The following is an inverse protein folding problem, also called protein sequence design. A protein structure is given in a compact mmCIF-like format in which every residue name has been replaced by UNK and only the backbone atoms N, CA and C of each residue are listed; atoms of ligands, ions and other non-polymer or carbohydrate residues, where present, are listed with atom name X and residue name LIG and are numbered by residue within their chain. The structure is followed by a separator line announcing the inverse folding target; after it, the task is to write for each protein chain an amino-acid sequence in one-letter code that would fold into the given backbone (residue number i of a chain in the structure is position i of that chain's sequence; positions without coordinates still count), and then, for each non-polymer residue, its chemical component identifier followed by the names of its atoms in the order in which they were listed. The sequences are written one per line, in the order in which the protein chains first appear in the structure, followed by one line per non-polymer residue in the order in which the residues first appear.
data_IF_920369064240
#
_entry.id   IF_920369064240
#
_cell.length_a   1.000
_cell.length_b   1.000
_cell.length_c   1.000
_cell.angle_alpha   90.00
_cell.angle_beta   90.00
_cell.angle_gamma   90.00
#
_symmetry.space_group_name_H-M   'P 1'
#
loop_
_entity.id
_entity.type
_entity.pdbx_description
1 polymer ?
#
# COMPACT_ATOMS: atom_id res chain seq x y z
N UNK A 1 16.85 38.90 -16.25
CA UNK A 1 15.91 37.59 -16.76
C UNK A 1 15.35 36.43 -15.77
N UNK A 2 13.44 36.99 -15.89
CA UNK A 2 13.24 36.20 -14.72
C UNK A 2 12.92 34.78 -15.08
N UNK A 3 13.80 33.92 -14.71
CA UNK A 3 13.49 32.37 -14.96
C UNK A 3 12.08 31.86 -15.04
N UNK A 4 11.86 31.19 -15.92
CA UNK A 4 10.31 30.59 -15.87
C UNK A 4 9.80 29.61 -14.71
N UNK A 5 8.88 30.22 -14.03
CA UNK A 5 8.70 29.19 -12.88
C UNK A 5 8.32 28.34 -13.37
N UNK A 6 7.59 26.94 -13.04
CA UNK A 6 7.35 25.65 -13.54
C UNK A 6 6.05 25.74 -12.82
N UNK A 7 4.90 24.99 -13.29
CA UNK A 7 3.58 25.11 -11.93
C UNK A 7 3.28 23.45 -11.92
N UNK A 8 4.10 22.86 -11.15
CA UNK A 8 3.73 21.49 -10.55
C UNK A 8 2.69 21.00 -10.20
N UNK A 9 1.89 20.06 -10.29
CA UNK A 9 0.80 19.74 -9.68
C UNK A 9 0.70 18.53 -9.05
N UNK A 10 0.50 17.72 -7.67
CA UNK A 10 0.73 16.59 -6.81
C UNK A 10 -0.91 16.53 -6.88
N UNK A 11 -1.08 15.27 -7.69
CA UNK A 11 -2.04 14.52 -7.34
C UNK A 11 -2.17 13.30 -6.14
N UNK A 12 -2.06 13.59 -5.07
CA UNK A 12 -1.91 12.77 -3.95
C UNK A 12 -3.26 12.79 -2.84
N UNK A 13 -3.77 12.09 -2.00
CA UNK A 13 -4.25 12.21 -0.92
C UNK A 13 -3.59 12.19 -0.01
N UNK A 14 -3.70 14.02 0.76
CA UNK A 14 -3.45 13.67 1.44
C UNK A 14 -4.02 13.07 3.07
N UNK A 15 -4.87 12.44 3.05
CA UNK A 15 -5.30 11.60 4.33
C UNK A 15 -4.66 10.38 4.58
N UNK A 16 -3.72 10.00 3.70
CA UNK A 16 -3.04 9.00 3.30
C UNK A 16 -2.03 9.16 4.32
N UNK A 17 -1.30 8.90 5.45
CA UNK A 17 -0.15 8.66 5.68
C UNK A 17 1.35 8.65 4.61
N UNK A 18 0.79 7.20 3.63
CA UNK A 18 2.01 7.15 2.97
C UNK A 18 2.17 8.43 1.65
N UNK A 19 0.98 9.14 1.41
CA UNK A 19 0.92 10.19 0.44
C UNK A 19 1.51 11.17 0.60
N UNK A 20 1.37 11.78 2.36
CA UNK A 20 2.04 12.70 3.08
C UNK A 20 3.35 12.98 2.49
N UNK A 21 4.38 11.26 3.12
CA UNK A 21 5.27 11.44 2.79
C UNK A 21 5.78 11.47 1.49
N UNK A 22 5.22 10.98 0.25
CA UNK A 22 5.56 11.53 -0.97
C UNK A 22 5.88 12.78 -1.05
N UNK A 23 5.06 13.84 -0.85
CA UNK A 23 4.40 15.27 -0.60
C UNK A 23 5.65 15.61 -0.40
N UNK A 24 6.35 15.51 1.12
CA UNK A 24 7.23 15.56 2.32
C UNK A 24 8.87 15.14 1.14
N UNK A 25 8.60 14.24 0.55
CA UNK A 25 9.97 14.04 -0.45
C UNK A 25 9.73 15.51 -1.55
N UNK A 26 9.20 15.78 -1.91
CA UNK A 26 9.13 16.66 -3.23
C UNK A 26 9.23 18.21 -2.47
N UNK A 27 8.84 17.97 -1.47
CA UNK A 27 9.40 19.64 -0.73
C UNK A 27 10.52 19.94 -0.16
N UNK A 28 11.12 18.53 0.23
CA UNK A 28 13.00 18.54 -0.05
C UNK A 28 13.56 18.28 -0.58
N UNK A 29 13.15 17.60 -1.91
CA UNK A 29 13.91 18.32 -3.40
C UNK A 29 13.57 19.63 -3.38
N UNK A 30 12.63 20.06 -3.29
CA UNK A 30 12.41 21.64 -3.95
C UNK A 30 13.48 22.70 -2.86
N UNK A 31 13.33 22.43 -2.06
CA UNK A 31 14.81 22.84 -0.91
C UNK A 31 16.34 22.73 -0.89
N UNK A 32 16.44 21.68 -1.59
CA UNK A 32 17.76 20.82 -2.07
C UNK A 32 18.09 21.81 -3.07
N UNK A 33 17.33 21.54 -4.22
CA UNK A 33 17.26 21.99 -5.73
C UNK A 33 17.45 23.31 -5.93
N UNK A 34 17.14 24.73 -4.81
CA UNK A 34 16.47 25.71 -4.86
C UNK A 34 16.05 26.11 -6.65
N UNK A 35 15.02 25.13 -7.14
CA UNK A 35 14.22 25.38 -8.00
C UNK A 35 12.88 26.45 -7.72
N UNK A 36 12.23 26.80 -8.42
CA UNK A 36 11.28 27.62 -8.56
C UNK A 36 10.01 27.21 -9.28
N UNK A 37 9.59 26.18 -8.87
CA UNK A 37 8.52 25.58 -8.91
C UNK A 37 6.95 26.28 -8.45
N UNK A 38 6.28 26.55 -8.83
CA UNK A 38 5.08 26.93 -7.67
C UNK A 38 4.22 25.06 -8.04
N UNK A 39 4.29 24.76 -6.46
CA UNK A 39 3.64 23.41 -6.23
C UNK A 39 2.19 23.68 -6.15
N UNK A 40 1.39 23.01 -6.29
CA UNK A 40 -0.31 22.73 -6.03
C UNK A 40 -0.66 21.60 -5.73
N UNK A 41 -1.42 20.91 -4.75
CA UNK A 41 -1.86 19.95 -4.67
C UNK A 41 -3.26 19.64 -4.38
N UNK A 42 -3.94 19.32 -5.53
CA UNK A 42 -5.49 19.31 -5.07
C UNK A 42 -5.95 17.49 -4.74
N UNK A 43 -6.34 17.71 -3.77
CA UNK A 43 -7.20 16.78 -2.57
C UNK A 43 -8.27 16.17 -3.64
N UNK A 44 -9.40 16.94 -4.23
CA UNK A 44 -10.40 16.77 -4.49
C UNK A 44 -10.16 16.59 -6.01
N UNK A 45 -9.60 16.03 -6.85
CA UNK A 45 -9.27 16.05 -8.28
C UNK A 45 -10.39 14.91 -8.74
N UNK A 46 -11.05 14.55 -8.12
CA UNK A 46 -12.38 13.63 -8.84
C UNK A 46 -13.84 14.87 -8.60
N UNK A 47 -13.81 15.54 -7.68
CA UNK A 47 -14.95 16.91 -8.59
C UNK A 47 -14.33 17.46 -9.60
N UNK A 48 -13.23 17.76 -10.40
CA UNK A 48 -12.73 18.19 -11.17
C UNK A 48 -12.26 17.76 -12.30
N UNK A 49 -12.64 16.89 -12.65
CA UNK A 49 -12.16 16.15 -14.19
C UNK A 49 -12.26 16.88 -15.01
N UNK A 50 -13.54 17.52 -15.59
CA UNK A 50 -13.46 17.75 -16.60
C UNK A 50 -12.68 18.81 -17.00
N UNK A 51 -12.05 19.49 -16.11
CA UNK A 51 -11.35 20.55 -16.85
C UNK A 51 -10.01 20.51 -16.38
N UNK A 52 -9.68 18.98 -15.97
CA UNK A 52 -8.36 18.92 -15.55
C UNK A 52 -6.91 19.69 -16.39
N UNK A 53 -6.70 19.48 -17.81
CA UNK A 53 -6.19 19.77 -18.74
C UNK A 53 -5.47 21.31 -18.17
N UNK A 54 -6.62 22.03 -18.14
CA UNK A 54 -6.68 23.49 -17.97
C UNK A 54 -5.61 23.98 -16.59
N UNK A 55 -5.77 22.93 -15.69
CA UNK A 55 -4.99 23.46 -14.24
C UNK A 55 -3.66 22.55 -14.29
N UNK A 56 -3.51 21.75 -14.42
CA UNK A 56 -2.22 20.64 -14.53
C UNK A 56 -0.92 21.46 -14.02
N UNK A 57 -0.61 22.74 -15.03
CA UNK A 57 0.53 22.91 -15.19
C UNK A 57 1.34 22.72 -16.13
N UNK A 58 2.52 22.90 -15.91
CA UNK A 58 4.10 22.65 -16.53
C UNK A 58 4.38 20.99 -16.61
N UNK A 59 3.45 20.45 -15.12
CA UNK A 59 3.76 18.94 -14.51
C UNK A 59 3.38 18.68 -13.63
N UNK A 60 3.37 17.27 -13.59
CA UNK A 60 2.46 16.24 -12.84
C UNK A 60 3.10 14.85 -11.91
N UNK A 61 2.92 14.91 -11.00
CA UNK A 61 3.45 14.19 -10.39
C UNK A 61 2.23 13.46 -9.29
N UNK A 62 1.74 12.34 -9.72
CA UNK A 62 0.75 11.35 -9.34
C UNK A 62 0.83 9.99 -8.72
N UNK A 63 -0.46 9.77 -7.29
CA UNK A 63 -0.67 8.75 -7.12
C UNK A 63 -1.45 7.68 -8.25
N UNK A 64 -0.42 6.52 -9.21
CA UNK A 64 -1.20 5.88 -10.25
C UNK A 64 -1.07 4.43 -9.35
N UNK A 65 -1.20 4.13 -8.18
CA UNK A 65 -1.85 3.50 -7.63
C UNK A 65 -3.88 3.44 -7.52
N UNK A 66 -3.95 4.56 -8.21
CA UNK A 66 -4.91 5.42 -8.35
C UNK A 66 -5.22 4.80 -9.85
N UNK A 67 -6.20 3.95 -10.52
CA UNK A 67 -6.45 3.36 -11.31
C UNK A 67 -7.47 4.99 -12.16
N UNK A 68 -7.98 5.38 -11.55
CA UNK A 68 -9.06 6.40 -12.69
C UNK A 68 -7.81 7.62 -12.89
N UNK A 69 -7.04 7.85 -11.71
CA UNK A 69 -5.92 9.19 -11.70
C UNK A 69 -5.17 8.56 -13.21
N UNK A 70 -4.63 7.34 -13.07
CA UNK A 70 -3.86 6.87 -14.27
C UNK A 70 -4.46 7.05 -15.66
N UNK A 71 -6.30 7.03 -15.74
CA UNK A 71 -7.23 7.03 -16.69
C UNK A 71 -7.33 8.71 -17.15
N UNK A 72 -7.32 9.36 -16.16
CA UNK A 72 -7.17 11.15 -16.42
C UNK A 72 -6.47 11.60 -16.70
N UNK A 73 -5.08 11.28 -17.03
CA UNK A 73 -3.87 11.46 -17.28
C UNK A 73 -3.89 10.78 -18.49
N UNK A 74 -4.15 9.84 -19.24
CA UNK A 74 -4.14 9.21 -20.27
C UNK A 74 -3.74 10.26 -21.79
N UNK A 75 -4.17 10.81 -21.40
CA UNK A 75 -4.11 12.27 -22.77
C UNK A 75 -4.05 13.24 -22.58
N UNK A 76 -3.22 13.19 -21.96
CA UNK A 76 -2.14 14.85 -21.16
C UNK A 76 -1.22 14.65 -21.21
N UNK A 77 -0.46 15.99 -22.51
CA UNK A 77 0.79 15.86 -22.97
C UNK A 77 1.67 16.45 -22.25
N UNK A 78 1.57 16.87 -20.75
CA UNK A 78 2.78 17.59 -20.08
C UNK A 78 3.43 16.41 -19.19
N UNK A 79 4.41 16.67 -19.15
CA UNK A 79 5.14 15.59 -18.36
C UNK A 79 4.82 15.31 -17.19
N UNK A 80 4.66 13.85 -16.62
CA UNK A 80 4.27 12.82 -16.00
C UNK A 80 5.41 12.12 -15.32
N UNK A 81 5.69 12.02 -14.08
CA UNK A 81 5.85 11.31 -13.07
C UNK A 81 4.84 10.48 -12.06
N UNK A 82 4.85 8.76 -12.44
CA UNK A 82 3.99 8.31 -11.74
C UNK A 82 4.63 8.39 -10.51
N UNK A 83 3.65 7.35 -9.14
CA UNK A 83 4.31 7.02 -8.24
C UNK A 83 3.20 6.00 -7.43
N UNK A 84 3.73 5.23 -6.90
CA UNK A 84 2.63 3.87 -6.72
C UNK A 84 3.95 2.64 -6.12
N UNK A 85 2.94 1.40 -6.39
CA UNK A 85 3.51 0.10 -5.87
C UNK A 85 4.16 -0.73 -7.12
N UNK A 86 5.21 -0.87 -6.67
CA UNK A 86 5.87 -1.99 -7.66
C UNK A 86 5.51 -3.28 -8.05
N UNK A 87 5.61 -3.72 -9.26
CA UNK A 87 4.68 -4.94 -9.70
C UNK A 87 6.09 -6.22 -10.08
N UNK A 88 5.66 -6.97 -10.17
CA UNK A 88 5.84 -8.59 -10.66
C UNK A 88 5.84 -8.30 -12.09
N UNK A 89 5.72 -8.52 -12.60
CA UNK A 89 5.59 -8.36 -14.17
C UNK A 89 5.97 -6.91 -14.84
N UNK A 90 6.99 -6.95 -15.68
CA UNK A 90 7.29 -5.77 -16.14
C UNK A 90 6.19 -4.89 -17.38
N UNK A 91 5.64 -5.43 -17.72
CA UNK A 91 4.10 -4.84 -18.47
C UNK A 91 3.21 -4.50 -17.78
N UNK A 92 3.29 -4.78 -16.74
CA UNK A 92 2.26 -3.91 -15.77
C UNK A 92 2.03 -2.93 -15.46
N UNK A 93 3.52 -2.60 -15.89
CA UNK A 93 4.13 -0.62 -15.27
C UNK A 93 3.40 0.05 -16.44
N UNK A 94 2.88 1.29 -15.95
CA UNK A 94 1.99 2.16 -16.45
C UNK A 94 3.06 2.78 -17.69
N UNK A 95 2.63 3.53 -18.39
CA UNK A 95 3.01 4.09 -19.44
C UNK A 95 4.03 5.30 -19.36
N UNK A 96 4.33 5.39 -17.99
CA UNK A 96 5.25 6.46 -17.50
C UNK A 96 6.34 6.69 -16.98
N UNK A 97 7.11 7.54 -16.47
CA UNK A 97 7.82 7.64 -15.41
C UNK A 97 7.36 7.32 -14.14
N UNK A 98 8.36 6.29 -13.67
CA UNK A 98 7.27 5.71 -12.37
C UNK A 98 8.32 5.73 -11.43
N UNK A 99 7.79 5.51 -10.35
CA UNK A 99 8.86 5.63 -9.15
C UNK A 99 7.86 4.70 -7.89
N UNK A 100 8.22 3.04 -8.00
CA UNK A 100 7.71 2.19 -7.30
C UNK A 100 8.29 2.07 -5.83
N UNK A 101 7.36 1.62 -5.01
CA UNK A 101 7.70 1.37 -3.67
C UNK A 101 7.54 -0.39 -4.02
N UNK A 102 8.81 -0.87 -3.23
CA UNK A 102 8.92 -2.11 -3.49
C UNK A 102 8.02 -3.17 -2.75
N UNK A 103 7.45 -3.79 -3.34
CA UNK A 103 6.59 -4.12 -2.97
C UNK A 103 6.98 -5.81 -2.11
N UNK A 104 7.95 -6.20 -2.87
CA UNK A 104 8.76 -7.30 -2.07
C UNK A 104 9.95 -7.23 -1.31
N UNK A 105 10.85 -6.44 -1.50
CA UNK A 105 10.85 -5.64 -0.53
C UNK A 105 10.37 -5.34 1.00
N UNK A 106 9.10 -5.12 1.07
CA UNK A 106 8.54 -4.80 2.13
C UNK A 106 7.99 -5.98 3.03
N UNK A 107 7.51 -7.00 2.13
CA UNK A 107 6.95 -8.26 2.55
C UNK A 107 8.29 -9.33 3.17
N UNK A 108 9.59 -9.27 1.98
CA UNK A 108 10.56 -9.63 2.66
C UNK A 108 11.26 -9.16 3.62
N UNK A 109 11.27 -7.72 4.14
CA UNK A 109 11.55 -7.49 5.74
C UNK A 109 10.83 -7.46 6.43
N UNK A 110 9.06 -8.13 6.42
CA UNK A 110 8.08 -8.53 7.17
C UNK A 110 8.87 -9.83 7.77
N UNK A 111 8.89 -10.60 6.91
CA UNK A 111 9.10 -12.15 6.72
C UNK A 111 10.13 -12.35 7.48
N UNK A 112 11.19 -11.99 7.31
CA UNK A 112 12.96 -12.23 7.76
C UNK A 112 12.64 -11.64 9.26
N UNK A 113 11.70 -10.60 9.43
CA UNK A 113 11.89 -9.99 11.05
C UNK A 113 10.85 -11.27 11.72
N UNK A 114 9.74 -11.72 11.28
CA UNK A 114 9.14 -13.13 12.01
C UNK A 114 9.81 -13.80 12.14
N UNK A 115 10.85 -14.18 10.99
CA UNK A 115 11.48 -15.88 10.97
C UNK A 115 12.86 -15.23 12.04
N UNK A 116 13.68 -14.17 11.58
CA UNK A 116 14.53 -14.22 13.05
C UNK A 116 13.94 -14.27 14.53
N UNK A 117 12.32 -14.14 14.71
CA UNK A 117 12.22 -14.71 16.03
C UNK A 117 11.75 -15.58 16.45
N UNK A 118 12.12 -16.47 15.36
CA UNK A 118 11.64 -18.05 15.59
C UNK A 118 10.34 -18.47 14.98
N UNK A 119 9.82 -17.40 14.55
CA UNK A 119 8.53 -18.07 13.78
C UNK A 119 8.77 -19.01 12.61
N UNK A 120 7.92 -19.88 12.59
CA UNK A 120 8.52 -20.76 11.13
C UNK A 120 6.72 -20.97 10.32
N UNK A 121 5.74 -20.81 10.83
CA UNK A 121 4.14 -21.07 10.06
C UNK A 121 4.16 -19.76 10.16
N UNK A 122 3.32 -19.16 8.67
CA UNK A 122 3.26 -17.92 8.06
C UNK A 122 1.82 -17.67 7.66
N UNK A 123 0.89 -16.28 8.17
CA UNK A 123 0.54 -16.41 7.12
C UNK A 123 -0.07 -14.48 6.77
N UNK A 124 -0.76 -14.97 5.73
CA UNK A 124 -0.65 -13.14 5.37
C UNK A 124 -2.43 -12.74 5.21
N UNK A 125 -2.56 -11.71 5.97
CA UNK A 125 -4.24 -11.06 5.92
C UNK A 125 -4.12 -10.02 4.69
N UNK A 126 -4.57 -10.67 3.64
CA UNK A 126 -4.56 -9.84 2.07
C UNK A 126 -6.02 -9.00 2.49
N UNK A 127 -5.94 -8.18 0.73
CA UNK A 127 -7.38 -7.42 -0.01
C UNK A 127 -7.76 -8.54 -1.00
N UNK A 128 -9.36 -8.41 -1.12
CA UNK A 128 -9.83 -8.88 -2.14
C UNK A 128 -9.83 -8.31 -3.35
N UNK A 129 -9.21 -9.16 -4.55
CA UNK A 129 -9.41 -8.38 -6.10
C UNK A 129 -10.39 -7.60 -6.47
N UNK A 130 -11.23 -6.99 -5.50
CA UNK A 130 -12.29 -6.18 -5.94
C UNK A 130 -11.81 -4.75 -5.13
N UNK A 131 -10.87 -4.56 -4.85
CA UNK A 131 -10.48 -3.15 -3.98
C UNK A 131 -9.64 -2.33 -5.40
N UNK A 132 -9.59 -3.24 -6.33
CA UNK A 132 -8.88 -2.20 -7.50
C UNK A 132 -7.30 -2.17 -6.43
N UNK A 133 -6.49 -2.65 -5.68
CA UNK A 133 -5.71 -1.74 -5.07
C UNK A 133 -4.32 -3.26 -5.45
N UNK A 134 -3.60 -2.79 -6.45
CA UNK A 134 -2.64 -3.63 -7.28
C UNK A 134 -1.44 -3.94 -6.69
N UNK A 135 -1.23 -3.33 -5.65
CA UNK A 135 -0.02 -3.74 -4.65
C UNK A 135 -0.61 -4.46 -3.66
N UNK A 136 -2.09 -4.63 -3.19
CA UNK A 136 -2.16 -5.39 -2.25
C UNK A 136 -2.17 -7.26 -2.88
N UNK A 137 -2.29 -7.16 -4.24
CA UNK A 137 -2.23 -8.43 -5.33
C UNK A 137 -0.60 -8.74 -5.08
N UNK A 138 0.37 -7.62 -5.54
CA UNK A 138 1.56 -7.65 -5.66
C UNK A 138 2.41 -8.19 -4.20
N UNK A 139 1.92 -7.81 -3.19
CA UNK A 139 2.46 -8.43 -1.58
C UNK A 139 2.16 -9.46 -1.56
N UNK A 140 0.90 -10.36 -2.08
CA UNK A 140 0.49 -11.38 -1.72
C UNK A 140 1.04 -12.20 -2.36
N UNK A 141 1.23 -12.28 -3.69
CA UNK A 141 2.37 -12.88 -4.84
C UNK A 141 3.15 -12.61 -3.91
N UNK A 142 4.24 -11.87 -3.50
CA UNK A 142 5.64 -11.99 -2.48
C UNK A 142 5.51 -12.85 -1.70
N UNK A 143 4.30 -12.58 -0.55
CA UNK A 143 4.40 -13.37 0.09
C UNK A 143 4.60 -15.02 0.02
N UNK A 144 3.76 -15.01 -1.39
CA UNK A 144 3.92 -16.77 -1.67
C UNK A 144 5.10 -17.40 -2.01
N UNK A 145 5.96 -16.48 -2.69
CA UNK A 145 7.20 -16.67 -3.18
C UNK A 145 7.95 -16.94 -2.28
N UNK A 146 8.26 -15.81 -1.05
CA UNK A 146 9.36 -15.90 -0.05
C UNK A 146 8.47 -17.62 1.27
N UNK A 147 7.61 -17.69 1.22
CA UNK A 147 6.89 -18.69 1.86
C UNK A 147 6.76 -19.92 1.04
N UNK A 148 7.51 -20.14 -0.30
CA UNK A 148 7.45 -21.50 -1.20
C UNK A 148 9.11 -21.78 -0.77
N UNK A 149 9.87 -20.65 -1.44
CA UNK A 149 11.12 -20.66 -1.66
C UNK A 149 11.87 -21.24 -0.05
N UNK A 150 11.45 -20.66 1.17
CA UNK A 150 11.90 -21.36 2.35
C UNK A 150 11.24 -22.55 2.94
N UNK A 151 10.46 -23.06 2.11
CA UNK A 151 9.20 -24.59 2.16
C UNK A 151 8.37 -24.63 3.37
N UNK A 152 8.15 -23.23 3.86
CA UNK A 152 7.40 -23.38 5.10
C UNK A 152 5.76 -23.25 4.18
N UNK A 153 4.80 -23.71 5.14
CA UNK A 153 3.30 -23.31 5.08
C UNK A 153 2.79 -22.26 5.29
N UNK A 154 2.55 -21.48 4.06
CA UNK A 154 1.52 -20.00 4.30
C UNK A 154 0.06 -20.37 4.11
N UNK A 155 -0.08 -19.41 4.86
CA UNK A 155 -1.81 -19.55 4.50
C UNK A 155 -2.30 -18.03 4.03
N UNK A 156 -2.97 -18.22 3.37
CA UNK A 156 -3.34 -16.66 2.71
C UNK A 156 -5.03 -16.23 3.45
N UNK A 157 -5.20 -15.51 3.41
CA UNK A 157 -6.90 -14.91 3.56
C UNK A 157 -6.77 -13.34 2.97
N UNK A 158 -7.66 -13.57 2.33
CA UNK A 158 -8.09 -12.17 1.29
C UNK A 158 -9.44 -12.04 2.19
N UNK A 159 -9.35 -10.85 2.82
CA UNK A 159 -10.69 -10.60 3.98
C UNK A 159 -11.52 -9.92 3.23
N UNK A 160 -12.42 -9.38 3.65
CA UNK A 160 -13.65 -8.36 3.19
C UNK A 160 -13.23 -6.97 3.21
N UNK A 161 -13.45 -6.31 2.50
CA UNK A 161 -13.82 -5.15 2.15
C UNK A 161 -14.48 -4.40 3.46
N UNK A 162 -14.18 -3.61 4.34
CA UNK A 162 -14.37 -3.53 5.65
C UNK A 162 -15.52 -2.16 5.16
N UNK A 163 -16.50 -2.31 4.84
CA UNK A 163 -17.54 -0.71 5.03
C UNK A 163 -18.47 -1.20 6.29
N UNK A 164 -18.60 -0.08 6.78
CA UNK A 164 -19.59 0.32 7.78
C UNK A 164 -20.63 -0.75 8.39
N UNK A 165 -21.45 -0.82 6.85
CA UNK A 165 -22.61 -1.67 6.93
C UNK A 165 -22.02 -3.04 7.00
N UNK A 166 -20.89 -3.72 6.76
CA UNK A 166 -20.73 -4.88 6.79
C UNK A 166 -19.44 -5.15 7.98
N UNK A 167 -19.28 -4.29 8.52
CA UNK A 167 -18.17 -4.41 9.78
C UNK A 167 -18.46 -5.33 10.22
N UNK A 168 -19.40 -6.12 11.09
CA UNK A 168 -19.56 -6.95 12.23
C UNK A 168 -19.69 -8.08 11.26
N UNK A 169 -20.00 -8.43 9.90
CA UNK A 169 -20.00 -9.93 9.55
C UNK A 169 -18.65 -10.11 9.04
N UNK A 170 -17.31 -8.51 8.55
CA UNK A 170 -15.94 -8.93 8.33
C UNK A 170 -15.14 -9.36 9.54
N UNK A 171 -15.67 -8.59 10.67
CA UNK A 171 -15.06 -9.21 11.81
C UNK A 171 -15.14 -10.43 12.59
N UNK A 172 -16.70 -11.05 12.50
CA UNK A 172 -16.68 -12.35 12.51
C UNK A 172 -15.91 -13.73 11.82
N UNK A 173 -15.67 -13.28 10.46
CA UNK A 173 -15.05 -13.98 9.23
C UNK A 173 -13.47 -13.98 9.59
N UNK A 174 -13.42 -12.69 10.16
CA UNK A 174 -12.26 -12.83 10.26
C UNK A 174 -11.49 -13.58 11.93
N UNK A 175 -12.59 -13.45 13.01
CA UNK A 175 -12.14 -14.62 14.20
C UNK A 175 -12.12 -15.59 13.72
N UNK A 176 -12.83 -15.95 12.76
CA UNK A 176 -13.51 -17.60 12.17
C UNK A 176 -12.12 -17.80 11.94
N UNK A 177 -11.58 -17.20 11.00
CA UNK A 177 -10.15 -17.30 9.98
C UNK A 177 -8.92 -17.64 11.35
N UNK A 178 -8.91 -16.71 12.23
CA UNK A 178 -7.85 -16.59 13.03
C UNK A 178 -7.53 -17.65 14.13
N UNK A 179 -9.00 -17.98 14.60
CA UNK A 179 -9.20 -19.03 14.94
C UNK A 179 -8.55 -20.61 14.41
N UNK A 180 -8.15 -21.05 13.35
CA UNK A 180 -7.96 -21.73 12.36
C UNK A 180 -6.12 -21.82 12.48
N UNK A 181 -5.99 -20.81 13.22
CA UNK A 181 -4.28 -20.71 12.97
C UNK A 181 -3.72 -21.24 13.82
N UNK A 182 -2.90 -22.44 13.85
CA UNK A 182 -2.33 -22.81 14.26
C UNK A 182 -1.26 -22.02 15.43
N UNK A 183 -0.81 -22.20 16.79
CA UNK A 183 0.04 -21.55 17.83
C UNK A 183 1.23 -21.61 16.68
N UNK A 184 2.01 -20.18 17.11
CA UNK A 184 3.30 -20.21 16.42
C UNK A 184 3.13 -19.37 15.28
N UNK A 185 2.02 -19.10 14.23
CA UNK A 185 1.35 -18.33 13.62
C UNK A 185 1.92 -17.33 13.15
N UNK A 186 2.98 -16.52 12.77
CA UNK A 186 3.08 -14.87 12.14
C UNK A 186 2.55 -14.50 11.60
N UNK A 187 1.66 -13.17 11.57
CA UNK A 187 0.64 -12.74 10.17
C UNK A 187 1.54 -11.53 9.78
N UNK A 188 1.41 -11.38 9.01
CA UNK A 188 1.83 -10.46 7.81
C UNK A 188 0.77 -9.77 7.19
N UNK A 189 0.47 -8.49 7.71
CA UNK A 189 -0.68 -7.55 7.05
C UNK A 189 -0.32 -6.61 6.00
N UNK A 190 -1.52 -7.01 4.54
CA UNK A 190 -1.05 -5.82 3.40
C UNK A 190 -0.79 -4.78 3.96
N UNK A 191 -1.51 -4.24 4.59
CA UNK A 191 -1.20 -2.54 5.55
C UNK A 191 -1.42 -3.02 7.01
N UNK A 192 -1.12 -1.55 7.47
CA UNK A 192 -1.36 -1.34 9.13
C UNK A 192 -2.68 -1.48 9.61
N UNK A 193 -3.43 -1.02 8.91
CA UNK A 193 -4.70 -0.83 8.80
C UNK A 193 -5.29 -2.32 9.08
N UNK A 194 -5.14 -3.12 8.48
CA UNK A 194 -5.32 -4.70 8.53
C UNK A 194 -5.06 -5.04 9.43
N UNK A 195 -3.65 -4.94 9.77
CA UNK A 195 -2.92 -5.49 11.06
C UNK A 195 -3.92 -4.96 12.56
N UNK A 196 -4.23 -3.37 12.78
CA UNK A 196 -5.14 -3.20 13.47
C UNK A 196 -6.26 -4.00 13.56
N UNK A 197 -6.94 -4.18 12.48
CA UNK A 197 -7.96 -5.25 12.33
C UNK A 197 -7.75 -6.39 13.07
N UNK A 198 -6.64 -7.16 12.90
CA UNK A 198 -6.50 -8.41 13.29
C UNK A 198 -6.28 -8.53 15.34
N UNK A 199 -5.37 -6.97 15.16
CA UNK A 199 -5.50 -7.05 17.06
C UNK A 199 -6.71 -6.89 17.33
N UNK A 200 -7.99 -5.81 17.00
CA UNK A 200 -8.82 -5.73 17.06
C UNK A 200 -9.07 -7.16 17.79
N UNK A 201 -9.53 -7.97 16.68
CA UNK A 201 -10.14 -9.65 16.84
C UNK A 201 -9.29 -10.21 17.92
N UNK A 202 -8.26 -10.35 17.62
CA UNK A 202 -6.91 -10.78 19.11
C UNK A 202 -7.82 -10.54 20.15
N UNK A 203 -8.04 -9.05 20.50
CA UNK A 203 -8.54 -8.65 21.57
C UNK A 203 -9.83 -9.26 22.40
N UNK A 204 -10.57 -9.16 21.50
CA UNK A 204 -12.19 -9.60 21.59
C UNK A 204 -12.07 -10.76 22.18
N UNK A 205 -11.68 -12.11 21.29
CA UNK A 205 -11.16 -12.99 21.52
C UNK A 205 -10.42 -13.76 22.43
N UNK A 206 -9.92 -12.79 23.24
CA UNK A 206 -8.57 -13.22 24.21
C UNK A 206 -7.66 -13.98 23.99
N UNK A 207 -7.28 -13.81 22.42
CA UNK A 207 -6.20 -14.42 21.79
C UNK A 207 -4.71 -13.64 21.99
N UNK A 208 -3.61 -14.18 23.10
CA UNK A 208 -2.98 -13.49 23.67
C UNK A 208 -1.71 -12.77 22.08
N UNK A 209 -1.47 -11.77 21.98
CA UNK A 209 -0.81 -11.46 21.08
C UNK A 209 0.37 -10.78 21.82
N UNK A 210 1.89 -10.74 21.80
CA UNK A 210 2.06 -12.10 20.50
C UNK A 210 1.90 -13.42 21.59
N UNK A 211 1.74 -13.52 22.40
CA UNK A 211 2.14 -14.68 24.04
C UNK A 211 1.13 -15.42 23.32
N UNK A 212 0.12 -16.07 22.12
CA UNK A 212 0.01 -17.03 22.06
C UNK A 212 0.94 -18.10 21.21
N UNK A 213 2.09 -17.57 20.87
CA UNK A 213 3.29 -18.02 20.08
C UNK A 213 4.88 -18.47 20.58
N UNK A 214 4.87 -17.87 22.00
CA UNK A 214 6.31 -18.34 22.30
C UNK A 214 6.07 -18.77 23.98
N UNK A 215 6.07 -19.96 24.01
CA UNK A 215 6.38 -20.82 25.49
C UNK A 215 8.06 -20.72 25.22
N UNK A 216 8.49 -20.14 26.18
CA UNK A 216 9.82 -20.25 27.10
C UNK A 216 9.56 -21.10 27.88
N UNK A 217 10.30 -21.95 27.69
CA UNK A 217 10.13 -23.11 28.74
C UNK A 217 11.83 -23.25 29.41
N UNK A 218 11.81 -22.67 30.76
CA UNK A 218 12.64 -23.13 31.68
C UNK A 218 12.46 -24.32 32.69
#
# INVERSE_FOLDING_TARGET
MFDKRHRITLLFNANKAYDRQVVEGVGEYLQASQSEWDIFIEEDFRARIDNIKEWLGDGVIADYDDDDIAQLLADVDVPIVGVGGSYHLAENYPAVHYIATDNHALVESAFLHLKEKGVNRFAFYGLPASSRKHWAAEREYAFRQLVAEEKYRGVVYQGLETAPENWQHAQNRLADWLQTLPPQTGIIAVTDARARHVLQVCEHLHIPVPEKTLRYRY
#
